data_IF_338350665390
#
_entry.id   IF_338350665390
#
_cell.length_a   1.000
_cell.length_b   1.000
_cell.length_c   1.000
_cell.angle_alpha   90.00
_cell.angle_beta   90.00
_cell.angle_gamma   90.00
#
_symmetry.space_group_name_H-M   'P 1'
#
loop_
_entity.id
_entity.type
_entity.pdbx_description
1 polymer ?
#
# COMPACT_ATOMS: atom_id res chain seq x y z
N UNK A 1 -13.66 -16.56 1.61
CA UNK A 1 -14.83 -16.22 1.24
C UNK A 1 -14.25 -15.35 0.84
N UNK A 2 -13.98 -15.14 -0.65
CA UNK A 2 -13.05 -14.66 -2.26
C UNK A 2 -13.39 -12.97 -1.60
N UNK A 3 -12.16 -12.20 -1.70
CA UNK A 3 -12.37 -10.82 -1.69
C UNK A 3 -13.33 -10.17 -2.63
N UNK A 4 -14.08 -9.03 -1.85
CA UNK A 4 -15.41 -9.00 -2.68
C UNK A 4 -14.53 -7.94 -3.82
N UNK A 5 -15.71 -7.84 -5.29
CA UNK A 5 -14.92 -7.08 -6.42
C UNK A 5 -14.69 -6.05 -6.06
N UNK A 6 -14.86 -5.16 -5.41
CA UNK A 6 -14.88 -3.49 -5.03
C UNK A 6 -13.41 -3.35 -4.77
N UNK A 7 -12.98 -4.50 -4.02
CA UNK A 7 -11.49 -4.07 -3.56
C UNK A 7 -10.45 -4.89 -4.30
N UNK A 8 -10.74 -5.27 -5.58
CA UNK A 8 -10.10 -5.55 -6.68
C UNK A 8 -9.59 -4.94 -7.92
N UNK A 9 -9.60 -3.89 -7.48
CA UNK A 9 -9.22 -2.62 -8.12
C UNK A 9 -7.77 -2.29 -7.66
N UNK A 10 -6.99 -2.38 -8.10
CA UNK A 10 -5.45 -1.79 -7.71
C UNK A 10 -4.75 -1.52 -9.40
N UNK A 11 -4.73 0.16 -9.11
CA UNK A 11 -4.24 1.13 -10.33
C UNK A 11 -2.86 1.82 -9.74
N UNK A 12 -1.95 1.88 -10.92
CA UNK A 12 -0.60 2.77 -10.27
C UNK A 12 -1.03 4.04 -10.42
N UNK A 13 -0.39 4.82 -9.54
CA UNK A 13 -0.30 6.71 -9.31
C UNK A 13 0.82 7.24 -9.76
N UNK A 14 1.90 6.32 -9.98
CA UNK A 14 3.07 7.00 -10.76
C UNK A 14 3.01 7.28 -12.01
N UNK A 15 2.10 6.89 -13.20
CA UNK A 15 2.03 7.06 -14.42
C UNK A 15 0.87 8.07 -14.60
N UNK A 16 0.55 9.03 -15.34
CA UNK A 16 -0.82 9.77 -15.70
C UNK A 16 -1.52 8.67 -16.62
N UNK A 17 -1.35 7.45 -16.60
CA UNK A 17 -2.38 7.06 -16.99
C UNK A 17 -2.80 5.94 -15.97
N UNK A 18 -3.04 5.91 -14.86
CA UNK A 18 -3.64 4.75 -14.00
C UNK A 18 -3.45 3.65 -14.18
N UNK A 19 -2.66 2.94 -14.42
CA UNK A 19 -2.43 1.66 -15.33
C UNK A 19 -3.09 0.93 -14.52
N UNK A 20 -3.78 -0.26 -14.84
CA UNK A 20 -4.52 -1.31 -13.98
C UNK A 20 -3.08 -2.30 -13.88
N UNK A 21 -3.05 -2.71 -12.37
CA UNK A 21 -2.12 -3.43 -12.14
C UNK A 21 -2.67 -4.91 -11.71
N UNK A 22 -3.50 -4.90 -11.69
CA UNK A 22 -4.73 -6.35 -11.83
C UNK A 22 -6.00 -6.48 -12.69
N UNK A 23 -6.50 -7.46 -13.24
CA UNK A 23 -5.59 -8.85 -13.81
C UNK A 23 -5.09 -8.68 -15.04
N UNK A 24 -3.46 -9.58 -15.02
CA UNK A 24 -2.76 -9.89 -16.12
C UNK A 24 -2.98 -9.43 -17.51
N UNK A 25 -3.82 -8.82 -17.99
CA UNK A 25 -4.20 -8.24 -19.95
C UNK A 25 -3.92 -6.84 -19.67
N UNK A 26 -2.87 -6.18 -19.08
CA UNK A 26 -2.56 -4.79 -19.28
C UNK A 26 -1.25 -5.10 -19.95
N UNK A 27 -0.61 -4.05 -20.84
CA UNK A 27 0.71 -3.88 -21.42
C UNK A 27 1.58 -3.06 -20.78
N UNK A 28 2.09 -3.38 -18.98
CA UNK A 28 3.10 -2.98 -18.16
C UNK A 28 3.76 -3.30 -18.58
N UNK A 29 4.54 -3.71 -19.48
CA UNK A 29 6.35 -3.54 -19.25
C UNK A 29 6.92 -2.37 -20.92
N UNK A 30 5.57 -1.56 -20.99
CA UNK A 30 6.25 -0.98 -21.73
C UNK A 30 6.12 0.93 -21.55
N UNK A 31 5.74 0.96 -20.59
CA UNK A 31 5.07 2.50 -20.14
C UNK A 31 5.46 2.85 -18.34
N UNK A 32 5.22 1.79 -17.46
CA UNK A 32 5.46 1.96 -16.32
C UNK A 32 7.18 1.44 -16.05
N UNK A 33 7.92 1.90 -16.36
CA UNK A 33 9.50 1.56 -16.12
C UNK A 33 10.17 2.29 -14.99
N UNK A 34 9.37 2.76 -14.36
CA UNK A 34 9.70 3.31 -13.12
C UNK A 34 9.34 2.89 -11.75
N UNK A 35 9.87 2.44 -10.46
CA UNK A 35 9.28 2.17 -9.40
C UNK A 35 7.34 2.53 -9.19
N UNK A 36 6.78 1.29 -9.56
CA UNK A 36 5.27 1.68 -9.70
C UNK A 36 4.54 1.92 -8.13
N UNK A 37 3.81 2.90 -7.50
CA UNK A 37 3.29 3.37 -6.56
C UNK A 37 1.55 3.55 -6.64
N UNK A 38 0.81 1.84 -5.60
CA UNK A 38 -0.39 2.03 -5.21
C UNK A 38 -0.78 2.85 -4.34
N UNK A 39 -2.46 2.39 -4.27
CA UNK A 39 -3.16 2.86 -3.06
C UNK A 39 -3.99 1.68 -2.78
N UNK A 40 -4.35 1.00 -1.46
CA UNK A 40 -5.33 0.25 -1.77
C UNK A 40 -6.28 0.64 -0.39
N UNK A 41 -7.32 0.52 0.00
CA UNK A 41 -8.44 0.46 -1.04
C UNK A 41 -8.05 1.45 -1.69
N UNK A 42 -8.73 2.07 -3.17
CA UNK A 42 -9.22 2.85 -3.76
C UNK A 42 -9.93 3.81 -3.26
N UNK A 43 -10.68 3.39 -2.61
CA UNK A 43 -11.59 4.47 -1.72
C UNK A 43 -11.52 5.33 -0.95
N UNK A 44 -10.26 5.46 -0.34
CA UNK A 44 -9.62 6.11 0.04
C UNK A 44 -9.17 7.58 0.08
N UNK A 45 -9.70 8.93 -0.78
CA UNK A 45 -9.42 9.94 -1.81
C UNK A 45 -8.52 10.53 -0.58
N UNK A 46 -8.95 10.82 0.60
CA UNK A 46 -7.92 11.78 1.10
C UNK A 46 -6.63 10.99 2.07
N UNK A 47 -6.78 9.89 1.62
CA UNK A 47 -5.78 8.65 2.03
C UNK A 47 -4.37 8.65 1.19
N UNK A 48 -5.03 8.79 -0.30
CA UNK A 48 -4.17 8.94 -1.33
C UNK A 48 -3.45 10.19 -1.23
N UNK A 49 -4.44 11.50 -1.27
CA UNK A 49 -3.66 12.90 -1.35
C UNK A 49 -2.37 12.99 -0.02
N UNK A 50 -3.11 12.18 1.08
CA UNK A 50 -1.54 11.95 2.19
C UNK A 50 -0.39 11.56 1.82
N UNK A 51 -0.84 10.30 1.07
CA UNK A 51 0.88 9.79 0.48
C UNK A 51 1.44 10.19 -0.21
N UNK A 52 0.95 10.43 -0.94
CA UNK A 52 1.07 11.38 -2.66
C UNK A 52 1.61 12.45 -2.16
N UNK A 53 1.35 13.28 -1.36
CA UNK A 53 2.22 14.97 -0.96
C UNK A 53 3.08 14.70 0.25
N UNK A 54 2.86 13.27 1.04
CA UNK A 54 3.93 13.17 2.16
C UNK A 54 4.92 12.54 2.02
N UNK A 55 4.52 11.45 1.28
CA UNK A 55 5.83 10.41 0.92
C UNK A 55 6.62 10.42 -0.38
N UNK A 56 5.88 10.37 -1.65
CA UNK A 56 6.15 9.88 -2.66
C UNK A 56 6.80 11.19 -3.26
N UNK A 57 6.51 12.71 -2.84
CA UNK A 57 7.60 13.55 -3.10
C UNK A 57 8.49 14.20 -2.81
N UNK A 58 9.18 12.86 -1.24
CA UNK A 58 10.25 13.74 -0.63
C UNK A 58 11.45 12.13 -0.65
N UNK A 59 10.68 11.21 -1.08
CA UNK A 59 11.50 9.83 -1.12
C UNK A 59 11.75 9.33 -2.87
N UNK A 60 12.53 9.09 -3.54
CA UNK A 60 13.22 8.44 -4.33
C UNK A 60 13.44 7.13 -4.31
N UNK A 61 12.50 5.98 -4.71
CA UNK A 61 12.49 5.08 -4.04
C UNK A 61 13.46 4.21 -4.81
N UNK A 62 14.06 3.53 -3.84
CA UNK A 62 15.02 1.90 -4.31
C UNK A 62 14.69 0.58 -4.94
N UNK A 63 13.16 0.62 -4.87
CA UNK A 63 12.76 -0.72 -5.12
C UNK A 63 11.92 -0.97 -6.28
N UNK A 64 12.44 -1.69 -7.67
CA UNK A 64 12.13 -2.16 -9.17
C UNK A 64 10.57 -2.59 -9.16
N UNK A 65 10.33 -2.94 -8.05
CA UNK A 65 9.01 -3.81 -8.50
C UNK A 65 8.11 -2.66 -7.60
N UNK A 66 8.35 -1.50 -7.02
CA UNK A 66 7.12 -0.69 -6.34
C UNK A 66 6.55 -0.87 -5.36
N UNK A 67 5.91 0.11 -4.60
CA UNK A 67 4.98 -0.11 -3.57
C UNK A 67 3.60 -0.35 -3.05
N UNK A 68 3.30 -0.87 -2.57
CA UNK A 68 1.36 -0.64 -2.21
C UNK A 68 1.09 -0.25 -0.83
N UNK A 69 0.57 0.96 -1.00
CA UNK A 69 0.06 1.60 0.07
C UNK A 69 -0.96 1.19 0.55
N UNK A 70 -1.57 0.62 1.98
CA UNK A 70 -2.58 0.14 2.16
C UNK A 70 -2.99 0.71 3.43
N UNK A 71 -4.00 1.40 3.11
CA UNK A 71 -5.09 2.45 3.97
C UNK A 71 -5.50 1.24 5.27
N UNK A 72 -4.98 1.00 6.52
CA UNK A 72 -5.02 0.11 7.52
C UNK A 72 -6.16 0.70 8.54
N UNK A 73 -7.15 1.41 8.05
CA UNK A 73 -7.72 2.48 9.06
C UNK A 73 -8.85 1.24 9.51
N UNK A 74 -9.64 1.78 11.04
CA UNK A 74 -10.64 1.02 11.08
C UNK A 74 -11.93 1.51 10.38
N UNK A 75 -11.81 1.63 9.34
CA UNK A 75 -12.88 2.12 8.27
C UNK A 75 -13.26 0.56 7.68
N UNK A 76 -12.28 -0.09 7.18
CA UNK A 76 -12.00 -1.03 6.65
C UNK A 76 -11.70 -2.15 7.25
N UNK A 77 -11.94 -2.53 8.77
CA UNK A 77 -11.46 -3.42 9.55
C UNK A 77 -11.74 -5.34 9.05
N UNK A 78 -13.34 -5.43 8.70
CA UNK A 78 -13.59 -6.18 8.00
C UNK A 78 -13.05 -6.63 6.98
N UNK A 79 -12.31 -5.71 6.15
CA UNK A 79 -11.71 -6.42 5.10
C UNK A 79 -10.03 -7.18 5.60
N UNK A 80 -9.35 -6.85 7.11
CA UNK A 80 -8.56 -7.32 7.66
C UNK A 80 -8.65 -8.53 8.39
N UNK A 81 -10.05 -8.85 8.66
CA UNK A 81 -10.35 -10.06 9.19
C UNK A 81 -9.98 -11.22 8.80
N UNK A 82 -9.44 -11.24 7.30
CA UNK A 82 -9.52 -12.38 6.14
C UNK A 82 -8.71 -12.61 5.88
N UNK A 83 -7.46 -13.47 5.11
CA UNK A 83 -6.37 -13.44 4.74
C UNK A 83 -6.62 -12.89 3.15
N UNK A 84 -7.99 -12.87 2.39
CA UNK A 84 -7.75 -12.97 0.97
C UNK A 84 -7.49 -11.40 0.41
N UNK A 85 -6.98 -10.51 1.27
CA UNK A 85 -6.60 -9.33 0.48
C UNK A 85 -5.40 -9.08 0.67
N UNK A 86 -4.41 -10.25 1.47
CA UNK A 86 -2.77 -10.09 1.51
C UNK A 86 -2.76 -11.22 0.60
N UNK A 87 -3.00 -12.26 0.65
CA UNK A 87 -2.91 -13.23 -0.72
C UNK A 87 -3.04 -12.40 -1.84
N UNK A 88 -4.14 -11.52 -2.36
CA UNK A 88 -4.17 -10.68 -3.15
C UNK A 88 -2.80 -10.03 -3.78
N UNK A 89 -3.29 -9.24 -2.51
CA UNK A 89 -1.63 -7.94 -2.70
C UNK A 89 -0.19 -8.26 -3.28
N UNK A 90 -0.06 -9.60 -2.36
CA UNK A 90 1.22 -10.29 -2.51
C UNK A 90 1.32 -10.89 -3.73
N UNK A 91 0.57 -11.17 -4.44
CA UNK A 91 0.61 -11.67 -6.29
C UNK A 91 1.25 -10.86 -6.77
N UNK A 92 1.27 -9.25 -6.72
CA UNK A 92 1.74 -8.30 -7.38
C UNK A 92 3.31 -8.45 -7.32
N UNK A 93 4.26 -9.06 -6.34
CA UNK A 93 5.37 -9.42 -5.95
C UNK A 93 5.82 -7.17 -5.63
N UNK A 94 4.87 -6.82 -5.76
CA UNK A 94 4.96 -5.55 -4.58
C UNK A 94 5.08 -5.22 -3.19
N UNK A 95 6.15 -4.61 -2.85
CA UNK A 95 6.32 -4.61 -1.50
C UNK A 95 4.83 -3.68 -0.45
N UNK A 96 4.26 -4.43 0.42
CA UNK A 96 3.17 -3.84 0.75
C UNK A 96 3.74 -2.94 2.21
N UNK A 97 3.36 -1.38 2.05
CA UNK A 97 3.21 -1.10 3.26
C UNK A 97 1.69 -0.38 4.01
N UNK A 98 1.75 -0.62 5.23
CA UNK A 98 0.67 -0.53 6.09
C UNK A 98 0.77 0.62 6.34
N UNK A 99 -0.27 1.65 6.77
CA UNK A 99 -0.67 2.99 6.63
C UNK A 99 -1.88 2.75 7.89
N UNK A 100 -1.43 2.87 9.29
CA UNK A 100 -2.28 2.10 10.19
C UNK A 100 -3.02 3.50 11.08
N UNK A 101 -3.77 3.41 11.64
CA UNK A 101 -4.44 3.80 12.66
C UNK A 101 -3.70 3.26 14.21
N UNK A 102 -3.98 4.33 15.07
CA UNK A 102 -3.41 3.85 16.21
C UNK A 102 -4.24 2.23 17.23
N UNK A 103 -5.83 2.74 16.71
CA UNK A 103 -6.24 1.47 17.19
C UNK A 103 -5.95 0.35 16.37
N UNK A 104 -5.40 0.15 15.36
CA UNK A 104 -5.68 -0.97 14.31
C UNK A 104 -4.08 -1.69 14.28
N UNK A 105 -3.04 -0.67 15.10
CA UNK A 105 -1.31 -0.91 15.27
C UNK A 105 -1.43 -2.12 15.64
N UNK A 106 -2.22 -3.38 16.66
CA UNK A 106 -2.38 -4.41 17.22
C UNK A 106 -2.09 -5.40 15.83
N UNK A 107 -3.44 -5.16 15.11
CA UNK A 107 -3.69 -6.03 14.14
C UNK A 107 -2.36 -6.04 13.11
N UNK A 108 -1.69 -4.84 12.72
CA UNK A 108 -0.68 -4.07 11.70
C UNK A 108 0.24 -5.01 12.04
N UNK A 109 0.57 -5.16 13.39
CA UNK A 109 1.74 -5.55 13.60
C UNK A 109 1.46 -7.25 14.16
N UNK A 110 0.07 -7.73 13.85
CA UNK A 110 0.13 -9.30 13.65
C UNK A 110 0.22 -9.14 12.26
N UNK A 111 -0.43 -8.63 11.67
CA UNK A 111 -0.17 -8.87 10.07
C UNK A 111 1.60 -8.96 9.53
N UNK A 112 2.08 -8.28 9.84
CA UNK A 112 3.16 -7.67 9.80
C UNK A 112 4.54 -8.66 10.01
N UNK A 113 4.08 -9.71 10.96
CA UNK A 113 5.00 -10.71 12.03
C UNK A 113 4.80 -12.00 10.86
N UNK A 114 3.50 -12.43 10.72
CA UNK A 114 3.03 -13.32 10.24
C UNK A 114 2.83 -13.53 8.53
N UNK A 115 3.16 -12.11 7.48
CA UNK A 115 3.33 -12.07 6.15
C UNK A 115 4.51 -11.53 6.02
N UNK A 116 5.49 -11.95 5.23
CA UNK A 116 6.78 -11.33 4.29
C UNK A 116 6.63 -10.34 3.39
N UNK A 117 5.31 -10.42 2.73
CA UNK A 117 5.09 -9.14 1.96
C UNK A 117 4.69 -7.90 2.58
N UNK A 118 4.73 -7.67 3.52
CA UNK A 118 5.03 -6.66 4.73
C UNK A 118 6.25 -5.75 4.83
N UNK A 119 6.43 -4.96 4.27
CA UNK A 119 7.95 -4.59 3.84
C UNK A 119 8.01 -3.51 5.40
N UNK A 120 6.58 -2.79 5.26
CA UNK A 120 6.58 -1.30 6.72
C UNK A 120 5.02 -1.61 7.20
N UNK A 121 5.25 -1.09 8.12
CA UNK A 121 3.96 -0.28 8.79
C UNK A 121 4.62 1.09 9.51
N UNK A 122 4.02 2.03 8.67
CA UNK A 122 3.69 3.58 9.56
C UNK A 122 2.83 3.62 10.32
N UNK A 123 2.50 4.80 11.60
CA UNK A 123 1.31 4.87 11.90
C UNK A 123 0.78 6.22 12.11
N UNK A 124 -0.31 6.77 12.37
CA UNK A 124 -0.54 7.90 12.08
C UNK A 124 -0.54 8.63 13.35
N UNK A 125 0.25 8.41 14.06
CA UNK A 125 0.61 9.21 15.61
C UNK A 125 2.59 9.23 15.53
N UNK A 126 3.43 9.27 14.94
CA UNK A 126 4.14 9.59 14.23
C UNK A 126 3.78 11.05 13.59
N UNK A 127 3.39 12.18 14.78
CA UNK A 127 4.10 13.61 14.42
C UNK A 127 5.38 13.00 13.55
N UNK A 128 5.42 14.38 12.06
CA UNK A 128 7.12 14.28 11.74
C UNK A 128 7.78 14.56 12.38
N UNK A 129 8.25 14.21 13.81
CA UNK A 129 9.85 14.49 14.01
C UNK A 129 10.18 13.02 13.20
N UNK A 130 11.17 14.05 12.21
CA UNK A 130 12.32 13.76 11.30
C UNK A 130 13.47 13.57 12.82
N UNK A 131 13.63 12.14 13.28
CA UNK A 131 14.22 11.55 14.38
C UNK A 131 15.86 11.55 13.19
N UNK A 132 16.38 12.83 13.04
CA UNK A 132 17.73 12.99 12.61
C UNK A 132 18.58 11.39 13.49
N UNK A 133 18.98 10.60 12.79
CA UNK A 133 19.69 9.51 13.28
C UNK A 133 20.98 10.52 14.40
N UNK A 134 21.23 9.73 15.85
CA UNK A 134 21.94 10.39 16.92
C UNK A 134 22.90 9.36 16.77
N UNK A 135 24.14 10.01 16.87
CA UNK A 135 25.31 9.46 16.68
C UNK A 135 25.94 9.24 15.35
#
# INVERSE_FOLDING_TARGET
MGLCSRYKSLTCNSCSMHCQIMPEESPRLQYCANSCFCMWPEESSYFNRGVVEGILTKNHNARLSGYIFVDFSVSFLRLFLEKDWIDYLASTDMGIVLVSDRNMQSLANYWRKHNSAISAVIYNDDGLDVESPRV
#
